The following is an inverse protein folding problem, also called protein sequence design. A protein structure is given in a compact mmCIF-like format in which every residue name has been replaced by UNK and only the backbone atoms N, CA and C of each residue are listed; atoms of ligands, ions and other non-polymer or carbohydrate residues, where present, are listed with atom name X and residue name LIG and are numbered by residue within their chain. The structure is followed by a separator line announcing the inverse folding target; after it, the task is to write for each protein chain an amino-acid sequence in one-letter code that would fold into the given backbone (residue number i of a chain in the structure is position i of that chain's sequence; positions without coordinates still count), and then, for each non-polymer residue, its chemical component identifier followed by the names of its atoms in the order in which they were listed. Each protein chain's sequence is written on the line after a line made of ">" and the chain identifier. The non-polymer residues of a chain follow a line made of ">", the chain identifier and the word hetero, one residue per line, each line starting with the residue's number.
data_IF_309164063413
#
_entry.id   IF_309164063413
#
_cell.length_a   1.000
_cell.length_b   1.000
_cell.length_c   1.000
_cell.angle_alpha   90.00
_cell.angle_beta   90.00
_cell.angle_gamma   90.00
#
_symmetry.space_group_name_H-M   'P 1'
#
loop_
_entity.id
_entity.type
_entity.pdbx_description
1 polymer ?
#
# COMPACT_ATOMS: atom_id res chain seq x y z
N UNK A 1 2.19 1.18 46.15
CA UNK A 1 2.39 0.35 45.29
C UNK A 1 1.11 -0.73 45.03
N UNK A 2 0.01 -0.83 44.51
CA UNK A 2 -0.40 -1.58 43.88
C UNK A 2 -1.18 -1.59 42.33
N UNK A 3 -0.20 -2.27 41.29
CA UNK A 3 -0.74 -2.21 39.92
C UNK A 3 -2.23 -3.14 39.70
N UNK A 4 -3.21 -2.50 39.05
CA UNK A 4 -4.23 -3.39 38.10
C UNK A 4 -4.88 -3.06 36.88
N UNK A 5 -4.37 -2.93 36.15
CA UNK A 5 -4.43 -3.17 34.41
C UNK A 5 -6.37 -3.70 34.38
N UNK A 6 -7.03 -3.41 34.07
CA UNK A 6 -8.07 -4.04 33.51
C UNK A 6 -8.16 -3.54 32.10
N UNK A 7 -7.93 -4.39 30.83
CA UNK A 7 -8.05 -4.07 29.68
C UNK A 7 -8.90 -5.09 29.28
N UNK A 8 -10.59 -5.21 29.31
CA UNK A 8 -11.55 -5.90 28.40
C UNK A 8 -11.64 -5.67 27.04
N UNK A 9 -10.85 -6.22 26.13
CA UNK A 9 -11.76 -6.04 24.97
C UNK A 9 -12.25 -7.99 24.94
N UNK A 10 -13.08 -8.04 24.71
CA UNK A 10 -13.68 -9.77 25.07
C UNK A 10 -13.90 -10.43 23.45
N UNK A 11 -13.66 -11.38 23.43
CA UNK A 11 -13.80 -12.34 21.92
C UNK A 11 -14.35 -12.99 21.48
N UNK A 12 -14.21 -13.66 20.39
CA UNK A 12 -15.29 -14.43 19.16
C UNK A 12 -15.99 -13.87 18.17
N UNK A 13 -15.45 -13.76 17.24
CA UNK A 13 -16.84 -14.72 16.65
C UNK A 13 -15.71 -15.63 15.34
N UNK A 14 -15.98 -16.44 15.44
CA UNK A 14 -15.28 -17.87 14.29
C UNK A 14 -16.20 -18.31 12.99
N UNK A 15 -16.21 -17.24 12.30
CA UNK A 15 -17.47 -18.58 11.04
C UNK A 15 -15.97 -18.53 10.19
N UNK A 16 -16.37 -19.46 9.41
CA UNK A 16 -15.38 -19.61 8.24
C UNK A 16 -15.44 -18.70 6.92
N UNK A 17 -14.49 -17.59 7.15
CA UNK A 17 -14.50 -16.66 5.36
C UNK A 17 -13.53 -15.93 5.23
N UNK A 18 -12.88 -16.34 4.38
CA UNK A 18 -11.13 -15.81 4.15
C UNK A 18 -10.33 -15.88 5.16
N UNK A 19 -8.83 -14.96 4.92
CA UNK A 19 -8.39 -14.16 5.94
C UNK A 19 -9.05 -13.13 5.49
N UNK A 20 -10.38 -12.57 6.46
CA UNK A 20 -11.38 -11.71 6.24
C UNK A 20 -10.47 -9.78 5.88
N UNK A 21 -9.39 -10.16 6.46
CA UNK A 21 -9.12 -8.53 6.58
C UNK A 21 -8.19 -8.48 5.39
N UNK A 22 -7.53 -9.14 4.77
CA UNK A 22 -6.63 -9.08 3.48
C UNK A 22 -6.68 -8.03 2.50
N UNK A 23 -8.17 -8.37 2.12
CA UNK A 23 -8.59 -7.26 0.65
C UNK A 23 -8.67 -5.66 1.31
N UNK A 24 -9.65 -5.46 2.80
CA UNK A 24 -9.41 -4.36 2.56
C UNK A 24 -7.99 -3.57 3.27
N UNK A 25 -7.33 -4.62 4.22
CA UNK A 25 -5.63 -4.08 4.20
C UNK A 25 -5.69 -3.64 2.98
N UNK A 26 -5.03 -4.23 2.34
CA UNK A 26 -4.89 -4.20 0.44
C UNK A 26 -5.41 -2.87 0.31
N UNK A 27 -6.76 -2.69 0.49
CA UNK A 27 -7.47 -0.95 0.06
C UNK A 27 -6.72 -0.49 0.84
N UNK A 28 -6.50 -0.28 1.96
CA UNK A 28 -5.46 1.01 2.77
C UNK A 28 -4.68 0.77 2.13
N UNK A 29 -3.75 0.06 2.01
CA UNK A 29 -2.10 0.43 1.78
C UNK A 29 -2.15 0.97 0.24
N UNK A 30 -3.09 0.63 -0.78
CA UNK A 30 -3.18 1.44 -1.95
C UNK A 30 -3.59 2.72 -1.73
N UNK A 31 -4.77 3.63 -1.05
CA UNK A 31 -5.30 4.41 -0.78
C UNK A 31 -4.05 5.67 0.00
N UNK A 32 -2.91 4.42 0.99
CA UNK A 32 -1.94 5.53 1.48
C UNK A 32 -0.82 5.71 0.28
N UNK A 33 -0.61 4.63 -0.49
CA UNK A 33 0.22 5.17 -1.48
C UNK A 33 -0.69 6.16 -2.68
N UNK A 34 -1.60 5.91 -2.92
CA UNK A 34 -2.33 7.23 -3.79
C UNK A 34 -2.23 8.56 -3.13
N UNK A 35 -2.34 8.44 -2.09
CA UNK A 35 -2.14 9.90 -1.40
C UNK A 35 -0.51 10.75 -1.05
N UNK A 36 -0.10 9.34 -1.23
CA UNK A 36 1.98 9.60 -1.23
C UNK A 36 1.90 10.61 -2.20
N UNK A 37 1.83 9.94 -3.42
CA UNK A 37 1.88 10.02 -4.53
C UNK A 37 0.74 11.48 -5.01
N UNK A 38 -0.08 11.27 -4.70
CA UNK A 38 -0.80 13.08 -5.08
C UNK A 38 -0.39 13.96 -4.26
N UNK A 39 0.79 13.45 -3.01
CA UNK A 39 1.41 14.89 -2.44
C UNK A 39 2.52 15.53 -3.17
N UNK A 40 3.14 14.32 -3.42
CA UNK A 40 4.59 14.41 -4.29
C UNK A 40 4.28 15.27 -5.42
N UNK A 41 3.25 15.24 -6.25
CA UNK A 41 2.91 15.56 -7.52
C UNK A 41 2.39 16.79 -7.42
N UNK A 42 1.81 17.23 -5.88
CA UNK A 42 1.32 18.60 -5.53
C UNK A 42 2.91 19.33 -5.47
N UNK A 43 3.97 18.91 -5.23
CA UNK A 43 5.23 19.36 -4.70
C UNK A 43 5.92 19.86 -6.00
N UNK A 44 6.28 18.39 -6.67
CA UNK A 44 7.22 18.04 -7.40
C UNK A 44 6.31 18.13 -9.62
N UNK A 45 5.16 18.19 -9.47
CA UNK A 45 4.39 17.67 -10.24
C UNK A 45 4.65 16.09 -10.69
N UNK A 46 4.39 15.80 -12.18
CA UNK A 46 3.45 14.41 -12.50
C UNK A 46 5.13 13.50 -11.96
N UNK A 47 4.23 12.71 -11.52
CA UNK A 47 5.70 11.39 -11.11
C UNK A 47 5.36 10.36 -12.23
N UNK A 48 7.26 10.42 -12.73
CA UNK A 48 7.12 9.61 -13.28
C UNK A 48 7.57 8.02 -13.15
N UNK A 49 6.85 6.75 -13.81
CA UNK A 49 6.78 5.57 -13.32
C UNK A 49 7.71 4.13 -14.48
N UNK A 50 8.62 4.73 -13.62
CA UNK A 50 10.15 4.33 -14.90
C UNK A 50 9.86 2.97 -14.11
N UNK A 51 9.64 2.60 -12.87
CA UNK A 51 9.64 1.40 -12.45
C UNK A 51 9.16 1.43 -10.99
N UNK A 52 8.66 0.23 -10.27
CA UNK A 52 7.87 0.29 -9.00
C UNK A 52 9.29 0.70 -7.88
N UNK A 53 10.39 0.21 -8.00
CA UNK A 53 11.38 0.66 -7.36
C UNK A 53 12.25 2.09 -7.56
N UNK A 54 12.05 2.89 -8.87
CA UNK A 54 11.94 4.27 -8.90
C UNK A 54 10.83 4.99 -7.88
N UNK A 55 9.75 4.58 -8.55
CA UNK A 55 8.39 4.98 -7.30
C UNK A 55 8.84 5.12 -5.68
N UNK A 56 9.24 4.11 -5.40
CA UNK A 56 9.12 4.12 -4.19
C UNK A 56 10.36 4.75 -3.68
N UNK A 57 11.63 5.05 -4.28
CA UNK A 57 12.66 5.73 -4.31
C UNK A 57 11.85 7.70 -3.93
N UNK A 58 11.33 7.75 -5.12
CA UNK A 58 11.16 9.29 -4.80
C UNK A 58 10.17 9.37 -4.04
N UNK A 59 8.90 8.52 -3.54
CA UNK A 59 8.17 8.61 -2.34
C UNK A 59 9.05 8.39 -0.82
N UNK A 60 9.72 7.90 -0.51
CA UNK A 60 10.38 7.52 0.83
C UNK A 60 11.95 8.34 0.65
N UNK A 61 11.89 9.98 0.09
CA UNK A 61 12.70 10.53 0.45
C UNK A 61 14.21 10.68 -0.38
N UNK A 62 13.93 9.23 -1.40
CA UNK A 62 15.13 9.73 -2.50
C UNK A 62 14.77 10.85 -4.06
N UNK A 63 14.21 11.77 -3.45
CA UNK A 63 13.92 12.94 -4.71
C UNK A 63 14.78 14.02 -4.24
N UNK A 64 14.59 14.93 -4.90
CA UNK A 64 15.96 15.74 -5.04
C UNK A 64 15.66 17.30 -3.56
N UNK A 65 14.47 16.87 -2.66
CA UNK A 65 14.95 17.84 -1.93
C UNK A 65 14.43 16.29 -0.48
N UNK A 66 14.57 15.58 -0.73
CA UNK A 66 14.93 14.54 0.29
C UNK A 66 13.73 14.73 1.04
N UNK A 67 12.70 14.30 0.70
CA UNK A 67 11.22 14.84 1.20
C UNK A 67 10.57 13.23 1.08
N UNK A 68 10.42 13.14 2.38
CA UNK A 68 9.24 11.96 2.73
C UNK A 68 7.77 12.31 2.38
N UNK A 69 7.27 11.52 1.33
CA UNK A 69 5.38 11.91 1.36
C UNK A 69 4.64 10.33 1.79
N UNK A 70 5.49 9.44 2.05
CA UNK A 70 4.60 8.00 2.78
C UNK A 70 5.92 7.76 3.93
N UNK A 71 5.67 7.36 5.19
CA UNK A 71 6.40 6.91 6.36
C UNK A 71 6.46 5.21 6.23
N UNK A 72 7.69 4.59 6.39
CA UNK A 72 8.10 3.22 6.52
C UNK A 72 7.00 3.15 7.54
N UNK A 73 6.26 2.12 7.82
CA UNK A 73 5.62 1.69 9.29
C UNK A 73 6.58 0.31 10.03
N UNK A 74 7.11 0.92 10.61
CA UNK A 74 8.04 0.23 11.43
C UNK A 74 9.73 -0.05 11.23
N UNK A 75 10.43 -0.33 12.21
CA UNK A 75 12.17 -0.35 12.08
C UNK A 75 12.75 -1.39 11.07
N UNK A 76 12.16 -1.84 10.28
CA UNK A 76 12.71 -3.09 9.34
C UNK A 76 12.15 -2.91 8.40
N UNK A 77 10.96 -2.28 7.79
CA UNK A 77 10.26 -2.55 6.88
C UNK A 77 9.57 -1.15 5.88
N UNK A 78 11.04 -0.57 5.13
CA UNK A 78 10.56 0.89 4.09
C UNK A 78 9.68 -0.43 2.64
N UNK A 79 10.49 -1.63 2.66
CA UNK A 79 9.58 -2.60 2.17
C UNK A 79 8.30 -2.49 1.54
N UNK A 80 7.60 -2.70 2.66
CA UNK A 80 6.35 -3.70 3.42
C UNK A 80 5.10 -2.84 2.98
N UNK A 81 5.26 -1.37 2.98
CA UNK A 81 4.25 -0.40 2.73
C UNK A 81 3.76 -0.65 0.86
N UNK A 82 4.87 -1.29 0.27
CA UNK A 82 4.81 -1.52 -1.59
C UNK A 82 4.13 -2.91 -1.48
N UNK A 83 4.19 -3.49 -0.16
CA UNK A 83 3.85 -5.22 -0.18
C UNK A 83 2.24 -5.43 -0.26
N UNK A 84 1.59 -6.08 -0.75
CA UNK A 84 -0.06 -6.02 -0.15
C UNK A 84 0.04 -6.60 0.92
N UNK A 85 -1.28 -6.92 1.21
CA UNK A 85 -1.85 -8.01 2.19
C UNK A 85 -1.03 -9.36 2.25
N UNK A 86 -0.77 -9.74 1.10
CA UNK A 86 -0.65 -11.15 1.05
C UNK A 86 1.51 -10.90 0.12
N UNK A 87 1.93 -9.87 1.25
CA UNK A 87 3.08 -9.78 1.02
C UNK A 87 3.87 -10.04 -0.57
N UNK A 88 2.72 -9.34 -1.50
CA UNK A 88 3.08 -9.40 -2.88
C UNK A 88 3.23 -7.63 -3.04
N UNK A 89 4.56 -7.42 -3.66
CA UNK A 89 4.65 -6.25 -4.85
C UNK A 89 3.67 -5.12 -5.52
N UNK A 90 3.22 -4.31 -4.74
CA UNK A 90 2.31 -3.16 -5.65
C UNK A 90 2.75 -2.56 -6.84
N UNK A 91 1.91 -2.63 -7.93
CA UNK A 91 2.56 -2.08 -9.29
C UNK A 91 1.77 -0.34 -9.32
N UNK A 92 2.58 0.39 -9.90
CA UNK A 92 2.24 1.60 -10.47
C UNK A 92 1.73 1.11 -12.35
N UNK A 93 1.08 2.37 -12.63
CA UNK A 93 1.22 2.44 -14.34
C UNK A 93 0.13 3.65 -14.34
N UNK A 94 -0.09 4.13 -15.70
CA UNK A 94 -0.73 4.86 -15.70
C UNK A 94 -1.66 4.57 -17.45
N UNK A 95 -2.95 4.93 -16.59
CA UNK A 95 -4.09 4.86 -18.06
C UNK A 95 -3.53 5.78 -19.00
N UNK A 96 -4.36 5.53 -20.37
CA UNK A 96 -3.85 6.57 -21.14
C UNK A 96 -4.41 7.99 -20.97
N UNK A 97 -5.81 7.96 -20.42
CA UNK A 97 -5.92 9.57 -20.41
C UNK A 97 -4.88 10.04 -19.15
N UNK A 98 -4.20 9.61 -18.31
CA UNK A 98 -3.19 9.67 -17.32
C UNK A 98 -3.87 9.49 -15.97
N UNK A 99 -4.52 9.18 -15.52
CA UNK A 99 -5.00 8.51 -13.95
C UNK A 99 -3.91 7.52 -13.42
N UNK A 100 -3.39 7.46 -12.46
CA UNK A 100 -2.52 6.57 -12.12
C UNK A 100 -3.26 5.66 -11.18
N UNK A 101 -3.11 4.36 -12.01
CA UNK A 101 -3.11 3.39 -11.35
C UNK A 101 -2.43 2.03 -10.22
N UNK A 102 -2.63 1.56 -9.56
CA UNK A 102 -2.05 1.33 -8.66
C UNK A 102 -2.92 -0.35 -7.83
N UNK A 103 -2.26 -1.04 -8.51
CA UNK A 103 -2.79 -2.29 -8.45
C UNK A 103 -1.77 -3.41 -7.71
N UNK A 104 -2.34 -4.53 -6.82
CA UNK A 104 -1.92 -5.41 -6.15
C UNK A 104 -2.43 -6.66 -6.66
N UNK A 105 -1.42 -7.81 -6.91
CA UNK A 105 -1.98 -8.94 -7.70
C UNK A 105 -2.71 -9.37 -6.61
N UNK A 106 -2.85 -9.48 -5.66
CA UNK A 106 -3.59 -9.78 -4.19
C UNK A 106 -3.28 -11.46 -4.36
N UNK A 107 -4.08 -12.57 -4.00
CA UNK A 107 -3.97 -13.48 -3.32
C UNK A 107 -2.57 -14.81 -3.81
N UNK A 108 -2.88 -14.70 -5.57
CA UNK A 108 -2.44 -15.59 -6.10
C UNK A 108 -0.89 -14.89 -7.06
N UNK A 109 -0.74 -13.67 -6.47
CA UNK A 109 0.67 -13.03 -6.82
C UNK A 109 1.16 -12.58 -8.29
N UNK A 110 -0.10 -13.34 -8.83
CA UNK A 110 0.28 -12.85 -11.01
C UNK A 110 -0.67 -12.16 -11.25
N UNK A 111 -0.34 -10.80 -11.50
CA UNK A 111 -1.08 -9.93 -12.18
C UNK A 111 -1.97 -10.42 -13.77
N UNK A 112 -3.27 -10.01 -13.85
CA UNK A 112 -3.98 -10.42 -14.72
C UNK A 112 -4.47 -11.64 -15.08
N UNK A 113 -3.91 -12.46 -14.29
CA UNK A 113 -4.31 -14.11 -14.35
C UNK A 113 -5.60 -14.28 -13.90
N UNK A 114 -6.32 -13.43 -12.36
CA UNK A 114 -7.45 -13.66 -12.37
C UNK A 114 -8.12 -12.46 -12.28
N UNK A 115 -9.02 -11.82 -13.24
CA UNK A 115 -9.45 -10.33 -12.91
C UNK A 115 -10.31 -9.42 -11.35
N UNK A 116 -10.29 -11.01 -10.74
CA UNK A 116 -11.01 -10.96 -9.58
C UNK A 116 -10.23 -10.78 -8.15
N UNK A 117 -8.79 -11.53 -8.58
CA UNK A 117 -7.53 -11.25 -7.65
C UNK A 117 -6.95 -9.95 -7.47
N UNK A 118 -6.58 -9.09 -8.91
CA UNK A 118 -5.87 -8.26 -8.74
C UNK A 118 -6.68 -6.89 -7.94
N UNK A 119 -6.64 -6.14 -6.90
CA UNK A 119 -7.22 -5.08 -6.87
C UNK A 119 -6.53 -3.61 -6.89
N UNK A 120 -7.16 -2.80 -7.47
CA UNK A 120 -7.00 -1.48 -7.95
C UNK A 120 -7.47 -0.67 -7.69
N UNK A 121 -6.67 0.51 -7.54
CA UNK A 121 -7.18 2.07 -6.98
C UNK A 121 -7.35 2.49 -8.37
N UNK A 122 -8.12 3.40 -8.49
CA UNK A 122 -8.50 4.48 -9.88
C UNK A 122 -8.16 5.96 -8.78
#
# INVERSE_FOLDING_TARGET
>A
MKSTFLVLFASLCLAGCLPDSKGPKTKAILSQLNAGVSLYESEFGRLQIKNDGYVFSELCGGNKKMMMFIAPVGSESEKRLFLDAWNNPVRFSRSDDGSLQIISSGRDGVFGTSKNDDISLK
#
